data_IF_576956844037
#
_entry.id   IF_576956844037
#
_cell.length_a   1.000
_cell.length_b   1.000
_cell.length_c   1.000
_cell.angle_alpha   90.00
_cell.angle_beta   90.00
_cell.angle_gamma   90.00
#
_symmetry.space_group_name_H-M   'P 1'
#
loop_
_entity.id
_entity.type
_entity.pdbx_description
1 polymer ?
#
# COMPACT_ATOMS: atom_id res chain seq x y z
N UNK A 1 -42.55 -25.66 3.81
CA UNK A 1 -41.78 -25.08 5.01
C UNK A 1 -40.03 -25.31 3.84
N UNK A 2 -39.59 -25.18 3.00
CA UNK A 2 -38.24 -25.14 2.22
C UNK A 2 -37.78 -24.69 1.34
N UNK A 3 -37.61 -23.18 1.37
CA UNK A 3 -37.55 -22.15 0.46
C UNK A 3 -36.38 -21.19 0.91
N UNK A 4 -36.20 -21.15 2.27
CA UNK A 4 -35.00 -19.82 2.96
C UNK A 4 -33.43 -20.76 2.37
N UNK A 5 -33.07 -21.77 2.36
CA UNK A 5 -31.92 -22.73 2.72
C UNK A 5 -31.04 -22.54 1.47
N UNK A 6 -30.99 -21.79 0.43
CA UNK A 6 -30.28 -21.92 -0.59
C UNK A 6 -29.29 -20.63 -1.33
N UNK A 7 -29.96 -19.20 -0.71
CA UNK A 7 -29.58 -17.99 -1.00
C UNK A 7 -28.12 -17.45 0.21
N UNK A 8 -27.93 -18.36 1.14
CA UNK A 8 -26.89 -17.89 2.13
C UNK A 8 -25.73 -18.65 1.47
N UNK A 9 -25.58 -19.59 0.99
CA UNK A 9 -24.18 -20.38 0.37
C UNK A 9 -24.07 -19.51 -0.79
N UNK A 10 -24.49 -18.81 -1.69
CA UNK A 10 -23.54 -18.02 -2.65
C UNK A 10 -22.68 -16.56 -2.09
N UNK A 11 -23.67 -16.18 -0.96
CA UNK A 11 -22.51 -15.18 -0.10
C UNK A 11 -21.16 -15.63 1.03
N UNK A 12 -21.45 -17.22 0.71
CA UNK A 12 -19.60 -17.43 1.41
C UNK A 12 -19.08 -17.88 0.42
N UNK A 13 -18.88 -17.15 -0.52
CA UNK A 13 -17.58 -17.00 -2.10
C UNK A 13 -16.71 -16.36 -1.24
N UNK A 14 -16.17 -16.69 0.01
CA UNK A 14 -15.06 -16.50 0.44
C UNK A 14 -13.69 -16.70 -0.66
N UNK A 15 -13.78 -15.84 -1.61
CA UNK A 15 -12.01 -16.04 -2.17
C UNK A 15 -11.15 -16.51 -1.45
N UNK A 16 -10.40 -17.32 -1.89
CA UNK A 16 -9.50 -18.24 -1.06
C UNK A 16 -8.52 -16.83 -0.95
N UNK A 17 -8.12 -16.48 0.58
CA UNK A 17 -7.15 -15.50 1.02
C UNK A 17 -6.30 -16.73 0.57
N UNK A 18 -5.04 -16.31 -0.71
CA UNK A 18 -4.59 -17.57 -1.44
C UNK A 18 -3.25 -16.80 -0.23
N UNK A 19 -3.05 -17.72 0.97
CA UNK A 19 -1.91 -16.87 1.97
C UNK A 19 -0.92 -17.50 1.16
N UNK A 20 -0.07 -16.62 1.28
CA UNK A 20 1.37 -16.42 0.71
C UNK A 20 1.92 -17.56 1.09
N UNK A 21 3.00 -17.88 -0.09
CA UNK A 21 3.54 -19.33 0.30
C UNK A 21 4.45 -18.99 1.64
N UNK A 22 4.55 -19.73 2.14
CA UNK A 22 5.50 -19.67 3.47
C UNK A 22 6.93 -19.33 3.07
N UNK A 23 7.39 -19.90 1.62
CA UNK A 23 9.01 -19.78 1.70
C UNK A 23 9.22 -18.32 0.64
N UNK A 24 9.10 -17.43 0.57
CA UNK A 24 8.11 -16.33 0.47
C UNK A 24 9.12 -14.60 2.14
N UNK A 25 8.67 -15.49 2.94
CA UNK A 25 8.91 -15.34 4.16
C UNK A 25 10.96 -14.77 4.53
N UNK A 26 11.68 -15.57 3.70
CA UNK A 26 12.92 -15.54 4.27
C UNK A 26 13.77 -14.94 4.00
N UNK A 27 13.74 -15.07 2.21
CA UNK A 27 14.65 -14.61 1.51
C UNK A 27 14.54 -13.64 0.54
N UNK A 28 14.69 -12.06 0.59
CA UNK A 28 14.92 -11.45 -0.56
C UNK A 28 13.29 -10.62 -0.60
N UNK A 29 12.25 -10.94 -0.92
CA UNK A 29 11.05 -10.35 -0.52
C UNK A 29 10.90 -8.91 -0.02
N UNK A 30 11.05 -8.94 0.95
CA UNK A 30 11.24 -8.09 2.27
C UNK A 30 11.45 -6.59 1.37
N UNK A 31 12.85 -6.19 0.94
CA UNK A 31 13.39 -5.27 0.37
C UNK A 31 13.35 -4.76 -0.89
N UNK A 32 12.72 -5.99 -2.06
CA UNK A 32 12.32 -5.60 -3.41
C UNK A 32 11.15 -5.33 -3.08
N UNK A 33 10.13 -5.93 -2.42
CA UNK A 33 8.62 -4.91 -1.99
C UNK A 33 8.72 -3.75 -1.38
N UNK A 34 9.52 -3.23 -0.55
CA UNK A 34 9.68 -2.01 -0.01
C UNK A 34 10.39 -1.07 -0.83
N UNK A 35 10.91 -1.39 -1.95
CA UNK A 35 11.33 -0.58 -2.98
C UNK A 35 10.37 -0.47 -4.41
N UNK A 36 9.63 -1.28 -4.51
CA UNK A 36 8.86 -0.98 -5.52
C UNK A 36 7.52 -0.28 -4.57
N UNK A 37 7.32 -0.62 -2.77
CA UNK A 37 6.66 0.65 -2.38
C UNK A 37 6.96 1.97 -2.42
N UNK A 38 8.09 2.17 -2.25
CA UNK A 38 8.95 3.77 -2.03
C UNK A 38 8.84 4.08 -3.67
N UNK A 39 8.92 3.61 -5.13
CA UNK A 39 9.15 3.72 -6.13
C UNK A 39 7.36 4.56 -6.54
N UNK A 40 5.86 3.44 -6.02
CA UNK A 40 4.89 3.99 -5.68
C UNK A 40 4.43 5.38 -4.90
N UNK A 41 5.28 4.67 -4.18
CA UNK A 41 4.77 6.52 -3.28
C UNK A 41 5.26 7.77 -3.71
N UNK A 42 6.84 7.34 -4.25
CA UNK A 42 7.52 8.84 -5.17
C UNK A 42 6.29 8.87 -6.55
N UNK A 43 6.14 8.33 -6.73
CA UNK A 43 4.82 8.56 -7.92
C UNK A 43 3.58 9.14 -7.72
N UNK A 44 3.39 8.75 -6.68
CA UNK A 44 2.03 9.43 -5.54
C UNK A 44 2.58 10.81 -5.44
N UNK A 45 3.45 11.14 -4.42
CA UNK A 45 4.12 12.31 -3.73
C UNK A 45 4.01 13.10 -5.29
N UNK A 46 4.72 12.99 -6.52
CA UNK A 46 4.72 14.02 -7.72
C UNK A 46 3.46 14.20 -8.05
N UNK A 47 2.47 13.02 -8.03
CA UNK A 47 1.02 13.65 -8.67
C UNK A 47 0.41 14.48 -7.73
N UNK A 48 0.52 14.39 -6.41
CA UNK A 48 -0.13 14.97 -5.43
C UNK A 48 0.86 16.94 -5.57
N UNK A 49 1.66 16.65 -5.48
CA UNK A 49 2.55 18.03 -5.91
C UNK A 49 2.33 18.77 -7.07
N UNK A 50 1.90 18.20 -8.11
CA UNK A 50 1.82 18.87 -9.59
C UNK A 50 0.20 18.98 -8.77
N UNK A 51 -0.37 18.13 -8.94
CA UNK A 51 -1.74 18.96 -8.08
C UNK A 51 -1.60 20.21 -7.47
N UNK A 52 -1.03 20.07 -6.46
CA UNK A 52 -0.59 21.59 -5.83
C UNK A 52 -0.50 22.60 -6.36
N UNK A 53 0.43 22.36 -7.51
CA UNK A 53 1.19 23.48 -7.91
C UNK A 53 -0.39 24.75 -8.70
N UNK A 54 -1.55 23.17 -8.99
CA UNK A 54 -2.41 24.55 -9.92
C UNK A 54 -3.57 25.30 -8.61
N UNK A 55 -2.62 25.21 -7.33
CA UNK A 55 -3.43 26.02 -6.83
C UNK A 55 -2.50 27.30 -5.91
N UNK A 56 -2.62 28.43 -5.95
CA UNK A 56 -1.97 29.28 -5.21
C UNK A 56 -1.98 28.95 -3.85
N UNK A 57 -2.61 28.38 -3.27
CA UNK A 57 -2.51 28.13 -1.78
C UNK A 57 -3.77 26.69 -1.66
N UNK A 58 -2.18 25.75 -1.09
CA UNK A 58 -2.56 24.01 -1.35
C UNK A 58 -4.65 23.91 -0.30
N UNK A 59 -5.23 23.46 -0.83
CA UNK A 59 -6.01 22.82 0.41
C UNK A 59 -5.74 22.20 1.23
N UNK A 60 -6.24 22.17 2.50
CA UNK A 60 -5.52 21.40 3.67
C UNK A 60 -5.78 19.96 3.29
N UNK A 61 -6.81 19.72 2.95
CA UNK A 61 -7.16 17.97 2.37
C UNK A 61 -5.80 17.50 1.62
N UNK A 62 -5.06 17.94 0.12
CA UNK A 62 -4.90 17.64 0.38
C UNK A 62 -2.95 17.94 0.36
N UNK A 63 -3.04 19.17 1.55
CA UNK A 63 -1.24 19.02 2.18
C UNK A 63 -1.65 17.75 3.02
N UNK A 64 -2.69 17.40 3.68
CA UNK A 64 -2.58 15.95 4.49
C UNK A 64 -2.48 15.09 3.81
N UNK A 65 -2.81 14.89 1.96
CA UNK A 65 -2.36 13.62 1.33
C UNK A 65 -1.20 13.96 1.24
N UNK A 66 -0.13 14.73 0.94
CA UNK A 66 0.88 14.97 0.74
C UNK A 66 1.80 14.68 1.76
N UNK A 67 1.29 15.03 3.15
CA UNK A 67 2.17 14.19 4.29
C UNK A 67 2.13 13.09 4.52
N UNK A 68 1.02 12.41 4.22
CA UNK A 68 0.93 11.07 4.48
C UNK A 68 1.52 10.34 3.39
N UNK A 69 1.51 10.78 2.05
CA UNK A 69 2.25 10.07 1.33
C UNK A 69 4.00 10.61 1.11
N UNK A 70 4.56 11.40 2.03
CA UNK A 70 6.04 11.54 2.43
C UNK A 70 6.33 10.37 3.69
N UNK A 71 5.34 10.29 4.54
CA UNK A 71 5.46 9.50 5.60
C UNK A 71 5.73 8.03 5.50
N UNK A 72 4.66 7.64 4.44
CA UNK A 72 4.29 6.21 3.22
C UNK A 72 5.78 6.08 3.02
N UNK A 73 6.21 7.08 2.01
CA UNK A 73 8.01 7.10 1.36
C UNK A 73 8.60 7.12 2.16
N UNK A 74 8.91 7.39 3.48
CA UNK A 74 9.64 7.40 4.43
C UNK A 74 9.58 6.55 4.66
N UNK A 75 8.98 5.64 5.30
CA UNK A 75 8.92 4.22 6.02
C UNK A 75 9.23 3.61 5.09
N UNK A 76 8.83 3.25 3.64
CA UNK A 76 9.14 2.79 2.82
C UNK A 76 10.67 2.37 2.32
N UNK A 77 11.31 3.85 2.57
CA UNK A 77 12.74 4.17 2.17
C UNK A 77 13.62 3.42 3.15
N UNK A 78 13.31 3.65 4.59
CA UNK A 78 13.60 3.03 6.04
C UNK A 78 13.91 1.49 5.84
N UNK A 79 12.78 0.59 5.35
CA UNK A 79 12.81 -0.74 5.35
C UNK A 79 13.83 -1.32 4.05
N UNK A 80 13.96 -0.25 3.27
CA UNK A 80 14.24 -0.57 2.14
C UNK A 80 16.18 -0.55 2.26
N UNK A 81 16.80 0.02 3.19
CA UNK A 81 17.87 0.22 3.56
C UNK A 81 18.28 -0.94 4.25
N UNK A 82 19.19 -1.87 3.72
CA UNK A 82 19.72 -3.28 4.32
C UNK A 82 20.62 -2.50 5.36
N UNK A 83 19.69 -2.98 6.58
CA UNK A 83 20.42 -3.06 7.95
C UNK A 83 22.10 -4.00 8.06
N UNK A 84 22.87 -2.97 7.13
CA UNK A 84 24.21 -2.95 7.24
C UNK A 84 24.28 -3.35 8.60
N UNK A 85 25.00 -5.43 8.71
CA UNK A 85 25.01 -5.49 9.99
C UNK A 85 26.33 -5.31 11.05
N UNK A 86 25.59 -4.88 12.28
CA UNK A 86 26.72 -4.70 12.91
C UNK A 86 26.48 -5.71 14.02
#
# INVERSE_FOLDING_TARGET
>A
MALFTRLKQWLSRETPRRAAPPHMAEQGYGAARWQREAALWRGTLRRLQRQAEGYPTPPPWLQSQIDHAQQRLDAAEAQSVPKASA
#
